data_IF_252680213969
#
_entry.id   IF_252680213969
#
_cell.length_a   1.000
_cell.length_b   1.000
_cell.length_c   1.000
_cell.angle_alpha   90.00
_cell.angle_beta   90.00
_cell.angle_gamma   90.00
#
_symmetry.space_group_name_H-M   'P 1'
#
loop_
_entity.id
_entity.type
_entity.pdbx_description
1 polymer ?
#
# COMPACT_ATOMS: atom_id res chain seq x y z
N UNK A 1 -14.98 -43.82 -12.68
CA UNK A 1 -15.57 -42.84 -12.17
C UNK A 1 -15.32 -43.32 -10.22
N UNK A 2 -14.90 -43.11 -9.65
CA UNK A 2 -14.74 -43.58 -8.43
C UNK A 2 -15.71 -42.38 -7.73
N UNK A 3 -17.24 -43.06 -7.19
CA UNK A 3 -18.24 -42.41 -6.22
C UNK A 3 -17.78 -42.43 -4.88
N UNK A 4 -17.61 -41.19 -4.47
CA UNK A 4 -17.76 -40.78 -2.83
C UNK A 4 -17.95 -40.94 -2.43
N UNK A 5 -18.83 -41.88 -1.59
CA UNK A 5 -19.96 -41.69 -0.35
C UNK A 5 -20.18 -40.11 0.21
N UNK A 6 -21.43 -39.80 0.95
CA UNK A 6 -21.59 -38.75 1.78
C UNK A 6 -20.86 -38.04 2.99
N UNK A 7 -20.24 -39.12 3.44
CA UNK A 7 -19.02 -39.14 4.42
C UNK A 7 -17.59 -38.45 4.07
N UNK A 8 -17.02 -39.52 2.85
CA UNK A 8 -16.09 -39.61 2.39
C UNK A 8 -16.05 -38.00 1.76
N UNK A 9 -17.08 -37.28 0.91
CA UNK A 9 -17.17 -36.20 0.58
C UNK A 9 -16.40 -35.29 1.50
N UNK A 10 -18.02 -35.40 2.68
CA UNK A 10 -17.59 -34.43 3.72
C UNK A 10 -16.35 -34.13 3.94
N UNK A 11 -15.52 -35.33 4.48
CA UNK A 11 -14.17 -35.43 4.68
C UNK A 11 -12.90 -35.23 3.91
N UNK A 12 -13.34 -35.16 2.68
CA UNK A 12 -12.75 -34.54 1.68
C UNK A 12 -13.16 -32.85 1.49
N UNK A 13 -14.53 -32.53 2.01
CA UNK A 13 -14.57 -30.87 1.56
C UNK A 13 -14.12 -30.36 3.59
N UNK A 14 -14.08 -30.72 4.11
CA UNK A 14 -13.37 -30.66 5.53
C UNK A 14 -11.75 -30.15 5.19
N UNK A 15 -10.57 -31.39 4.50
CA UNK A 15 -9.81 -30.96 4.72
C UNK A 15 -9.14 -30.09 3.76
N UNK A 16 -10.32 -30.33 2.41
CA UNK A 16 -9.39 -29.12 1.57
C UNK A 16 -10.10 -27.79 2.19
N UNK A 17 -10.86 -27.28 2.64
CA UNK A 17 -11.09 -25.75 3.67
C UNK A 17 -10.19 -25.86 4.26
N UNK A 18 -9.56 -27.04 5.62
CA UNK A 18 -8.37 -26.54 6.06
C UNK A 18 -7.08 -26.19 5.78
N UNK A 19 -6.44 -27.36 4.29
CA UNK A 19 -5.97 -26.79 3.50
C UNK A 19 -6.02 -24.95 2.55
N UNK A 20 -6.99 -24.67 2.37
CA UNK A 20 -7.41 -23.32 2.07
C UNK A 20 -6.76 -22.05 3.16
N UNK A 21 -7.04 -22.56 4.74
CA UNK A 21 -7.21 -21.85 5.36
C UNK A 21 -5.22 -21.34 5.79
N UNK A 22 -4.57 -22.98 5.50
CA UNK A 22 -3.43 -22.83 6.16
C UNK A 22 -2.49 -21.97 5.39
N UNK A 23 -2.89 -22.47 3.93
CA UNK A 23 -2.61 -21.50 2.90
C UNK A 23 -2.59 -20.32 2.77
N UNK A 24 -4.21 -19.77 3.11
CA UNK A 24 -4.21 -18.32 3.00
C UNK A 24 -3.33 -17.47 4.28
N UNK A 25 -3.27 -18.34 5.26
CA UNK A 25 -2.62 -17.98 6.61
C UNK A 25 -1.25 -17.63 6.69
N UNK A 26 -0.50 -18.73 6.07
CA UNK A 26 0.62 -18.71 5.43
C UNK A 26 1.37 -17.10 4.52
N UNK A 27 0.37 -17.34 3.15
CA UNK A 27 -0.32 -15.62 2.77
C UNK A 27 -0.13 -15.03 3.05
N UNK A 28 -1.01 -14.71 4.10
CA UNK A 28 -1.50 -13.29 4.99
C UNK A 28 -0.15 -12.97 5.63
N UNK A 29 0.73 -14.10 6.34
CA UNK A 29 1.29 -13.84 7.42
C UNK A 29 3.07 -13.57 6.59
N UNK A 30 3.60 -14.05 5.32
CA UNK A 30 3.93 -13.66 4.25
C UNK A 30 3.92 -12.12 3.76
N UNK A 31 3.16 -11.83 3.77
CA UNK A 31 2.65 -10.28 3.26
C UNK A 31 2.30 -9.25 4.03
N UNK A 32 2.30 -9.77 5.16
CA UNK A 32 1.90 -8.81 6.36
C UNK A 32 3.86 -8.37 6.47
N UNK A 33 4.23 -10.25 6.53
CA UNK A 33 6.03 -9.12 7.13
C UNK A 33 6.85 -8.62 6.42
N UNK A 34 6.62 -8.87 4.79
CA UNK A 34 6.58 -7.56 4.43
C UNK A 34 7.21 -6.49 3.85
N UNK A 35 4.91 -6.46 3.97
CA UNK A 35 4.76 -4.61 4.30
C UNK A 35 5.22 -4.14 5.32
N UNK A 36 5.20 -4.82 6.47
CA UNK A 36 5.54 -4.30 7.66
C UNK A 36 7.12 -3.65 7.68
N UNK A 37 7.80 -4.03 7.19
CA UNK A 37 9.64 -3.72 6.55
C UNK A 37 9.22 -2.98 5.63
N UNK A 38 8.53 -2.71 4.46
CA UNK A 38 8.33 -1.58 3.49
C UNK A 38 7.52 -0.38 4.22
N UNK A 39 7.03 -0.33 5.48
CA UNK A 39 5.98 0.81 6.37
C UNK A 39 7.33 1.44 6.89
N UNK A 40 8.55 0.88 7.67
CA UNK A 40 10.06 1.47 7.96
C UNK A 40 10.36 2.34 6.97
N UNK A 41 10.28 3.58 8.00
CA UNK A 41 10.97 4.82 6.85
C UNK A 41 12.66 4.46 6.96
N UNK A 42 12.64 4.55 5.40
CA UNK A 42 14.30 4.57 4.81
C UNK A 42 14.66 6.09 4.15
N UNK A 43 16.10 6.32 4.60
CA UNK A 43 16.85 7.00 4.19
C UNK A 43 17.48 6.64 2.00
N UNK A 44 16.71 7.55 1.32
CA UNK A 44 17.50 7.57 -0.11
C UNK A 44 18.27 8.67 -0.39
N UNK A 45 19.05 8.62 -1.23
CA UNK A 45 20.35 9.67 -1.64
C UNK A 45 19.35 10.60 -2.65
N UNK A 46 19.80 11.48 -2.69
CA UNK A 46 18.70 12.53 -4.22
C UNK A 46 18.43 11.49 -5.41
N UNK A 47 19.92 11.34 -5.75
CA UNK A 47 19.48 10.55 -7.11
C UNK A 47 18.32 9.02 -7.15
N UNK A 48 18.60 8.07 -5.50
CA UNK A 48 17.35 7.57 -5.82
C UNK A 48 15.78 7.34 -5.45
N UNK A 49 16.21 9.10 -4.84
CA UNK A 49 14.15 9.51 -5.06
C UNK A 49 13.94 9.94 -5.98
N UNK A 50 14.47 10.19 -7.28
CA UNK A 50 14.22 10.75 -8.52
C UNK A 50 14.32 8.95 -9.42
N UNK A 51 15.11 8.27 -9.19
CA UNK A 51 14.79 7.09 -10.02
C UNK A 51 13.72 6.51 -10.26
N UNK A 52 13.04 6.26 -10.90
CA UNK A 52 11.65 5.21 -10.93
C UNK A 52 11.78 4.21 -11.23
N UNK A 53 12.96 4.24 -11.64
CA UNK A 53 13.14 2.12 -10.91
C UNK A 53 13.84 1.56 -9.90
N UNK A 54 14.35 2.59 -9.42
CA UNK A 54 15.11 2.35 -7.72
C UNK A 54 13.68 2.14 -6.98
N UNK A 55 13.10 3.34 -7.21
CA UNK A 55 11.47 3.37 -6.38
C UNK A 55 10.74 2.48 -6.24
N UNK A 56 10.38 1.79 -7.57
CA UNK A 56 9.40 0.16 -7.74
C UNK A 56 10.31 -0.53 -6.90
N UNK A 57 11.47 -1.04 -7.16
CA UNK A 57 12.18 -2.12 -6.71
C UNK A 57 12.84 -2.04 -5.40
N UNK A 58 12.83 -0.78 -4.75
CA UNK A 58 13.35 -0.87 -3.23
C UNK A 58 12.21 -0.50 -2.68
N UNK A 59 10.84 0.41 -2.81
CA UNK A 59 9.94 0.35 -2.02
C UNK A 59 8.73 -0.56 -2.46
N UNK A 60 8.91 -1.59 -3.58
CA UNK A 60 7.44 -2.16 -3.89
C UNK A 60 6.66 -0.91 -4.41
N UNK A 61 6.99 -0.13 -4.88
CA UNK A 61 5.51 0.62 -5.84
C UNK A 61 5.47 0.29 -7.25
N UNK A 62 3.86 0.74 -7.19
CA UNK A 62 3.93 0.85 -8.65
C UNK A 62 4.67 1.68 -9.33
N UNK A 63 4.79 2.05 -10.55
CA UNK A 63 5.44 3.07 -11.57
C UNK A 63 4.45 4.21 -11.38
N UNK A 64 3.30 4.26 -11.49
CA UNK A 64 2.86 5.58 -10.98
C UNK A 64 2.83 6.33 -9.63
N UNK A 65 3.19 5.27 -8.63
CA UNK A 65 3.34 6.22 -7.34
C UNK A 65 4.85 6.21 -7.36
N UNK A 66 5.51 5.54 -7.95
CA UNK A 66 7.12 6.02 -7.86
C UNK A 66 7.10 7.27 -8.68
N UNK A 67 6.68 7.27 -10.13
CA UNK A 67 6.93 8.82 -10.65
C UNK A 67 5.83 9.80 -10.14
N UNK A 68 4.67 9.68 -9.13
CA UNK A 68 4.26 10.61 -8.21
C UNK A 68 5.03 11.19 -7.31
N UNK A 69 5.73 10.09 -6.50
CA UNK A 69 6.88 10.01 -5.43
C UNK A 69 8.24 11.04 -5.98
N UNK A 70 8.62 10.74 -7.10
CA UNK A 70 9.75 11.16 -8.03
C UNK A 70 9.96 12.76 -7.58
N UNK A 71 8.53 13.03 -8.72
CA UNK A 71 7.88 14.57 -8.77
C UNK A 71 7.41 15.19 -7.69
N UNK A 72 7.41 14.71 -6.71
CA UNK A 72 6.80 15.50 -5.13
C UNK A 72 8.57 15.74 -4.37
N UNK A 73 9.43 15.29 -4.69
CA UNK A 73 10.91 15.27 -4.26
C UNK A 73 11.79 16.51 -5.10
N UNK A 74 11.35 16.20 -6.47
CA UNK A 74 11.62 17.20 -7.13
C UNK A 74 11.43 18.41 -6.88
N UNK A 75 9.53 18.43 -7.47
CA UNK A 75 8.86 19.89 -6.11
C UNK A 75 9.38 20.18 -5.17
N UNK A 76 9.61 19.80 -4.44
CA UNK A 76 9.63 19.77 -3.02
C UNK A 76 11.03 20.65 -3.07
N UNK A 77 11.87 20.00 -3.93
CA UNK A 77 13.55 20.36 -3.41
C UNK A 77 13.52 21.90 -4.95
N UNK A 78 12.63 22.01 -5.59
CA UNK A 78 12.50 23.14 -6.65
C UNK A 78 11.77 24.49 -5.83
N UNK A 79 11.53 23.91 -4.62
CA UNK A 79 10.78 24.82 -3.36
C UNK A 79 9.47 24.98 -4.08
N UNK A 80 8.53 24.04 -5.15
CA UNK A 80 7.82 24.53 -5.18
C UNK A 80 6.64 23.95 -4.69
N UNK A 81 6.54 22.71 -3.68
CA UNK A 81 5.62 22.12 -3.08
C UNK A 81 6.42 22.42 -1.31
N UNK A 82 5.44 23.23 -0.79
CA UNK A 82 5.67 23.51 0.51
C UNK A 82 5.38 22.12 1.74
N UNK A 83 6.31 21.93 2.39
CA UNK A 83 5.65 21.06 3.53
C UNK A 83 4.70 21.31 4.82
N UNK A 84 3.78 20.42 4.68
CA UNK A 84 2.97 20.61 5.78
C UNK A 84 3.27 20.83 7.64
N UNK A 85 4.62 19.96 7.73
CA UNK A 85 5.25 20.69 9.07
C UNK A 85 6.72 20.98 8.76
N UNK A 86 7.28 21.60 9.83
CA UNK A 86 8.89 22.00 9.60
C UNK A 86 8.97 21.86 11.59
N UNK A 87 10.62 21.02 11.23
CA UNK A 87 10.59 20.83 12.98
C UNK A 87 12.26 20.81 12.68
N UNK A 88 12.49 20.64 13.71
CA UNK A 88 14.66 21.14 13.60
C UNK A 88 14.80 19.47 14.33
N UNK A 89 15.90 19.38 14.05
CA UNK A 89 16.60 18.02 14.50
C UNK A 89 18.28 18.95 14.56
N UNK A 90 19.43 18.25 15.55
CA UNK A 90 20.37 18.79 15.97
C UNK A 90 21.54 17.77 15.37
N UNK A 91 22.19 18.23 13.81
CA UNK A 91 23.02 16.86 13.79
C UNK A 91 23.52 17.72 12.96
N UNK A 92 25.13 17.12 12.88
CA UNK A 92 26.32 17.66 11.75
C UNK A 92 25.99 17.66 10.31
N UNK A 93 25.54 16.62 9.54
CA UNK A 93 24.94 17.11 8.49
C UNK A 93 23.74 16.76 7.73
N UNK A 94 23.25 16.80 7.00
CA UNK A 94 21.95 16.84 6.11
C UNK A 94 21.70 15.07 5.85
N UNK A 95 22.85 14.09 5.98
CA UNK A 95 22.87 12.85 6.00
C UNK A 95 22.53 12.32 7.78
N UNK A 96 23.70 12.89 8.34
CA UNK A 96 23.04 12.28 9.89
C UNK A 96 21.92 12.72 10.28
N UNK A 97 21.24 13.72 9.99
CA UNK A 97 20.68 14.29 10.35
C UNK A 97 18.87 13.08 9.72
N UNK A 98 19.26 12.76 8.49
CA UNK A 98 18.37 12.08 7.79
C UNK A 98 18.34 10.72 8.74
N UNK A 99 19.50 10.20 8.76
CA UNK A 99 19.72 8.68 9.41
C UNK A 99 18.72 8.93 10.93
N UNK A 100 19.10 9.83 11.40
CA UNK A 100 18.62 10.16 13.38
C UNK A 100 17.18 10.69 12.92
N UNK A 101 16.47 10.93 11.86
CA UNK A 101 15.20 10.99 11.80
C UNK A 101 14.74 9.75 11.50
N UNK A 102 15.06 8.97 10.50
CA UNK A 102 14.70 7.88 10.31
C UNK A 102 14.59 7.03 11.48
N UNK A 103 15.12 6.96 12.50
CA UNK A 103 15.66 5.75 13.22
C UNK A 103 14.14 6.26 14.21
N UNK A 104 14.22 7.75 14.71
CA UNK A 104 13.19 8.44 15.47
C UNK A 104 11.66 7.88 15.27
N UNK A 105 11.88 8.17 13.41
CA UNK A 105 10.40 8.01 12.91
C UNK A 105 10.11 5.98 13.32
N UNK A 106 11.01 5.36 13.02
CA UNK A 106 10.59 4.01 12.90
C UNK A 106 10.78 3.63 14.69
N UNK A 107 10.91 4.18 15.44
CA UNK A 107 11.17 4.11 17.01
C UNK A 107 9.78 4.37 17.18
N UNK A 108 8.86 5.76 17.14
CA UNK A 108 7.82 6.05 17.26
C UNK A 108 8.09 7.13 18.49
N UNK A 109 9.36 8.04 17.93
CA UNK A 109 9.87 8.82 19.21
C UNK A 109 8.95 10.14 19.09
N UNK A 110 8.70 10.76 19.95
CA UNK A 110 7.36 11.93 20.74
C UNK A 110 8.33 13.04 19.97
N UNK A 111 10.01 13.17 20.35
CA UNK A 111 10.41 14.31 19.89
C UNK A 111 10.26 14.58 18.61
N UNK A 112 9.61 13.75 17.68
CA UNK A 112 8.67 14.26 16.38
C UNK A 112 7.62 14.69 16.14
N UNK A 113 6.96 15.49 14.91
CA UNK A 113 6.04 16.23 15.00
C UNK A 113 4.59 14.50 14.70
N UNK A 114 3.66 14.54 15.39
CA UNK A 114 3.05 13.85 15.05
C UNK A 114 2.63 13.08 13.66
N UNK A 115 2.35 14.44 12.80
CA UNK A 115 2.42 13.69 11.37
C UNK A 115 3.25 13.15 10.46
N UNK A 116 4.73 13.42 11.64
CA UNK A 116 5.96 12.77 10.98
C UNK A 116 5.99 11.15 11.31
N UNK A 117 5.08 10.85 12.44
CA UNK A 117 5.32 9.26 13.44
C UNK A 117 3.86 8.54 12.74
N UNK A 118 3.18 9.21 11.85
CA UNK A 118 2.22 8.71 11.30
C UNK A 118 2.26 7.68 10.17
N UNK A 119 2.05 6.54 10.62
CA UNK A 119 1.92 5.47 9.96
C UNK A 119 1.80 5.23 8.28
N UNK A 120 2.44 5.27 7.46
CA UNK A 120 1.79 4.90 5.98
C UNK A 120 2.71 3.77 5.23
N UNK A 121 2.10 3.52 3.62
CA UNK A 121 2.17 2.37 3.58
C UNK A 121 3.71 2.47 2.94
N UNK A 122 4.66 3.50 2.39
CA UNK A 122 6.31 3.96 2.55
C UNK A 122 6.39 4.91 3.36
N UNK A 123 7.44 5.10 4.03
CA UNK A 123 8.09 6.77 4.37
C UNK A 123 9.57 6.75 4.00
N UNK A 124 9.92 7.92 3.48
CA UNK A 124 11.24 8.65 2.95
C UNK A 124 11.92 9.24 3.09
N UNK A 125 13.15 9.11 3.37
CA UNK A 125 13.81 10.67 4.38
C UNK A 125 14.92 10.96 3.38
N UNK A 126 15.10 12.25 2.73
CA UNK A 126 15.69 12.46 1.40
C UNK A 126 16.70 13.67 2.07
N UNK A 127 17.83 13.64 1.99
CA UNK A 127 18.43 14.59 2.72
C UNK A 127 18.33 15.81 1.16
N UNK A 128 18.22 17.25 1.44
CA UNK A 128 18.53 18.21 0.64
C UNK A 128 19.92 18.60 0.43
N UNK A 129 20.67 18.02 -1.12
CA UNK A 129 22.05 18.34 -1.58
C UNK A 129 22.30 19.65 -2.04
N UNK A 130 20.72 19.65 -2.45
CA UNK A 130 21.03 20.87 -3.83
C UNK A 130 20.20 22.33 -3.27
N UNK A 131 20.62 22.82 -1.86
CA UNK A 131 19.37 23.53 -1.32
C UNK A 131 19.66 24.80 -1.99
N UNK A 132 18.35 25.44 -2.76
CA UNK A 132 17.99 26.32 -3.67
C UNK A 132 17.45 27.31 -2.05
N UNK A 133 17.29 28.79 -2.87
CA UNK A 133 16.95 29.93 -1.87
C UNK A 133 15.19 29.52 -1.54
N UNK A 134 14.73 28.96 -2.36
CA UNK A 134 13.23 28.71 -2.43
C UNK A 134 13.30 27.83 -1.16
N UNK A 135 13.77 26.03 -1.51
CA UNK A 135 14.03 24.85 -0.80
C UNK A 135 14.83 25.07 0.18
N UNK A 136 15.03 25.71 1.02
CA UNK A 136 15.82 26.15 2.13
C UNK A 136 15.01 25.25 3.35
N UNK A 137 15.69 23.76 3.18
CA UNK A 137 15.69 22.68 4.37
C UNK A 137 16.32 21.97 4.16
N UNK A 138 16.86 21.26 4.91
CA UNK A 138 17.73 20.12 5.07
C UNK A 138 17.98 18.74 4.83
N UNK A 139 16.88 18.12 5.37
CA UNK A 139 15.96 16.93 5.57
C UNK A 139 14.38 16.73 4.73
N UNK A 140 14.29 16.17 4.17
CA UNK A 140 12.88 15.85 3.84
C UNK A 140 11.88 14.60 4.09
N UNK A 141 11.17 14.58 4.78
CA UNK A 141 9.96 13.31 5.02
C UNK A 141 9.33 13.27 4.17
N UNK A 142 8.82 12.19 2.86
CA UNK A 142 8.29 12.00 2.39
C UNK A 142 7.32 10.72 2.72
N UNK A 143 5.80 10.78 3.17
CA UNK A 143 4.87 10.04 3.74
C UNK A 143 4.02 9.53 2.41
N UNK A 144 4.28 8.37 1.99
CA UNK A 144 3.69 8.03 0.58
C UNK A 144 2.49 6.96 1.29
N UNK A 145 1.33 6.84 0.72
CA UNK A 145 0.11 5.90 0.80
C UNK A 145 -0.69 5.50 -0.66
N UNK A 146 -0.41 4.09 -0.69
CA UNK A 146 -0.27 3.34 -2.13
C UNK A 146 -1.92 3.02 -2.72
N UNK A 147 -2.75 3.85 -2.15
CA UNK A 147 -3.79 3.36 -2.46
C UNK A 147 -4.69 3.70 -3.48
N UNK A 148 -3.55 3.49 -4.44
CA UNK A 148 -3.92 3.93 -5.73
C UNK A 148 -3.39 2.73 -6.60
N UNK A 149 -3.74 2.17 -6.27
CA UNK A 149 -3.32 0.52 -6.46
C UNK A 149 -4.73 -0.61 -7.22
N UNK A 150 -4.30 -1.49 -7.94
CA UNK A 150 -5.23 -2.30 -8.30
C UNK A 150 -5.42 -3.45 -7.80
N UNK A 151 -6.32 -4.14 -7.87
CA UNK A 151 -6.77 -5.69 -6.52
C UNK A 151 -7.33 -6.35 -7.69
N UNK A 152 -6.78 -7.59 -7.65
CA UNK A 152 -7.44 -8.46 -8.77
C UNK A 152 -7.80 -9.78 -8.26
N UNK A 153 -9.42 -10.12 -7.76
CA UNK A 153 -9.37 -11.51 -7.12
C UNK A 153 -10.60 -12.46 -7.89
N UNK A 154 -10.88 -13.43 -6.89
CA UNK A 154 -11.79 -14.37 -7.69
C UNK A 154 -12.10 -15.21 -6.66
N UNK A 155 -13.15 -15.89 -6.43
CA UNK A 155 -13.63 -17.02 -5.36
C UNK A 155 -14.48 -17.92 -6.10
N UNK A 156 -15.51 -18.70 -5.09
CA UNK A 156 -16.80 -19.29 -5.32
C UNK A 156 -17.86 -18.60 -5.07
N UNK A 157 -18.96 -18.17 -5.83
CA UNK A 157 -20.31 -17.90 -5.51
C UNK A 157 -21.33 -18.60 -5.80
N UNK A 158 -22.19 -18.85 -4.91
CA UNK A 158 -23.48 -19.41 -4.92
C UNK A 158 -25.04 -18.67 -4.95
N UNK A 159 -25.30 -18.74 -5.79
CA UNK A 159 -26.84 -18.07 -5.90
C UNK A 159 -28.08 -18.59 -6.61
N UNK A 160 -29.39 -19.48 -5.95
CA UNK A 160 -30.20 -20.17 -6.10
C UNK A 160 -30.03 -21.82 -6.54
N UNK A 161 -29.08 -21.81 -5.76
CA UNK A 161 -28.19 -23.48 -5.35
C UNK A 161 -27.32 -23.86 -7.02
N UNK A 162 -27.12 -22.64 -7.84
CA UNK A 162 -25.85 -22.77 -8.67
C UNK A 162 -25.04 -21.39 -8.38
N UNK A 163 -23.65 -23.02 -8.58
CA UNK A 163 -22.52 -22.39 -8.61
C UNK A 163 -21.81 -21.51 -9.28
N UNK A 164 -20.99 -20.30 -9.43
CA UNK A 164 -20.33 -19.39 -9.88
C UNK A 164 -18.89 -19.30 -9.94
N UNK A 165 -18.00 -18.73 -10.66
CA UNK A 165 -16.97 -18.30 -9.87
C UNK A 165 -16.50 -16.81 -10.25
N UNK A 166 -16.88 -15.60 -9.54
CA UNK A 166 -16.58 -14.44 -9.61
C UNK A 166 -15.22 -14.07 -10.00
N UNK A 167 -14.93 -13.37 -10.70
CA UNK A 167 -13.53 -12.81 -10.93
C UNK A 167 -13.37 -11.18 -11.64
N UNK A 168 -13.24 -10.65 -10.49
CA UNK A 168 -13.49 -9.07 -10.35
C UNK A 168 -12.01 -8.43 -10.16
N UNK A 169 -11.91 -6.65 -10.80
CA UNK A 169 -10.97 -6.24 -10.56
C UNK A 169 -11.23 -5.16 -9.91
N UNK A 170 -10.68 -4.22 -8.48
CA UNK A 170 -11.02 -3.33 -8.12
C UNK A 170 -9.24 -1.59 -8.18
N UNK A 171 -9.88 -0.78 -8.65
CA UNK A 171 -9.05 0.71 -8.86
C UNK A 171 -9.41 1.35 -7.72
N UNK A 172 -8.38 0.94 -6.83
CA UNK A 172 -8.46 2.21 -5.84
C UNK A 172 -7.93 3.61 -6.70
N UNK A 173 -8.65 4.79 -5.68
CA UNK A 173 -7.97 6.07 -6.07
C UNK A 173 -7.32 6.66 -4.88
N UNK A 174 -8.27 6.36 -3.26
CA UNK A 174 -7.44 7.18 -2.20
C UNK A 174 -7.99 5.60 -1.39
N UNK A 175 -7.72 5.86 -0.13
CA UNK A 175 -8.33 5.28 1.35
C UNK A 175 -9.85 5.20 0.83
N UNK A 176 -10.25 6.63 0.68
CA UNK A 176 -11.91 6.49 0.77
C UNK A 176 -12.28 6.42 -0.63
N UNK A 177 -11.80 6.24 -1.91
CA UNK A 177 -12.30 6.19 -2.84
C UNK A 177 -11.84 4.84 -3.64
N UNK A 178 -12.58 3.69 -4.27
CA UNK A 178 -12.71 2.80 -4.89
C UNK A 178 -13.46 2.45 -6.24
N UNK A 179 -13.38 1.74 -7.24
CA UNK A 179 -14.03 1.77 -8.74
C UNK A 179 -14.08 -0.27 -7.98
N UNK A 180 -15.05 -1.09 -8.17
CA UNK A 180 -15.07 -2.47 -8.12
C UNK A 180 -15.90 -2.73 -9.35
N UNK A 181 -15.06 -3.64 -10.67
CA UNK A 181 -15.81 -4.24 -11.28
C UNK A 181 -15.84 -6.07 -11.09
N UNK A 182 -17.19 -6.69 -11.08
CA UNK A 182 -16.35 -8.34 -11.23
C UNK A 182 -17.87 -8.46 -11.82
N UNK A 183 -17.24 -9.72 -12.69
CA UNK A 183 -17.79 -10.66 -13.36
C UNK A 183 -18.17 -12.40 -12.86
N UNK A 184 -19.51 -12.28 -12.73
CA UNK A 184 -19.85 -13.92 -12.31
C UNK A 184 -19.87 -15.04 -13.39
N UNK A 185 -18.89 -15.77 -13.55
CA UNK A 185 -18.40 -17.07 -14.52
C UNK A 185 -19.10 -18.36 -14.28
N UNK A 186 -20.35 -19.02 -14.43
CA UNK A 186 -20.15 -20.40 -14.89
C UNK A 186 -18.69 -21.08 -14.36
N UNK A 187 -19.19 -22.17 -13.58
CA UNK A 187 -18.27 -23.38 -13.04
C UNK A 187 -17.24 -24.18 -14.34
N UNK A 188 -18.08 -24.29 -15.70
CA UNK A 188 -17.92 -24.71 -16.63
C UNK A 188 -16.92 -23.50 -17.41
N UNK A 189 -16.95 -22.44 -17.18
CA UNK A 189 -15.99 -21.09 -18.03
C UNK A 189 -16.84 -20.49 -19.23
N UNK A 190 -17.87 -21.38 -19.46
CA UNK A 190 -18.38 -20.48 -21.11
C UNK A 190 -19.48 -19.76 -21.19
N UNK A 191 -19.74 -19.53 -19.63
CA UNK A 191 -21.07 -18.37 -19.87
C UNK A 191 -20.39 -17.43 -18.41
N UNK A 192 -21.33 -16.42 -18.71
CA UNK A 192 -21.25 -14.93 -18.19
C UNK A 192 -22.50 -14.67 -17.44
N UNK A 193 -22.88 -15.37 -15.77
CA UNK A 193 -24.18 -15.08 -15.25
C UNK A 193 -24.46 -14.04 -14.56
N UNK A 194 -23.74 -13.07 -14.80
CA UNK A 194 -23.69 -11.81 -14.50
C UNK A 194 -22.80 -11.01 -14.07
N UNK A 195 -22.59 -9.45 -13.48
CA UNK A 195 -21.46 -8.70 -13.31
C UNK A 195 -22.33 -7.46 -12.11
N UNK A 196 -21.66 -7.30 -11.84
CA UNK A 196 -21.80 -5.93 -10.72
C UNK A 196 -20.70 -4.84 -11.02
N UNK A 197 -20.37 -3.55 -10.99
CA UNK A 197 -19.88 -2.27 -10.85
C UNK A 197 -20.14 -1.91 -9.64
N UNK A 198 -19.61 -1.20 -8.66
CA UNK A 198 -19.66 -0.75 -7.47
C UNK A 198 -18.71 0.84 -7.52
N UNK A 199 -19.36 1.57 -6.99
CA UNK A 199 -18.32 2.82 -6.61
C UNK A 199 -18.51 2.83 -5.55
N UNK A 200 -17.23 2.39 -4.45
CA UNK A 200 -16.96 2.73 -2.82
C UNK A 200 -16.69 4.19 -2.33
N UNK A 201 -17.01 4.43 -1.81
CA UNK A 201 -17.06 6.15 -0.94
C UNK A 201 -16.91 5.68 0.60
N UNK A 202 -15.78 5.98 1.34
CA UNK A 202 -15.94 5.85 2.99
C UNK A 202 -16.75 7.24 2.80
N UNK A 203 -17.74 6.88 3.86
CA UNK A 203 -18.63 8.14 4.55
C UNK A 203 -18.33 8.06 5.60
N UNK A 204 -17.33 7.68 6.80
CA UNK A 204 -17.02 7.82 7.61
C UNK A 204 -15.66 8.55 7.97
N UNK A 205 -15.70 10.07 8.25
CA UNK A 205 -14.37 10.98 8.75
C UNK A 205 -14.89 11.42 10.07
N UNK A 206 -14.92 11.04 11.39
CA UNK A 206 -14.73 11.80 12.65
C UNK A 206 -14.18 12.95 12.60
N UNK A 207 -15.02 14.05 12.61
CA UNK A 207 -14.68 15.29 12.55
C UNK A 207 -14.62 15.82 13.63
N UNK A 208 -13.68 15.41 14.89
CA UNK A 208 -13.06 16.44 15.80
C UNK A 208 -12.80 17.38 15.23
N UNK A 209 -13.86 18.51 15.75
CA UNK A 209 -13.46 19.86 15.84
C UNK A 209 -13.17 20.12 17.44
N UNK A 210 -11.79 20.22 17.30
CA UNK A 210 -11.16 21.49 18.54
C UNK A 210 -9.94 21.89 17.80
#
# INVERSE_FOLDING_TARGET
MVSLTKRQAAILLGVVLLVALLVGWLLYRNNADQEAKLQQATVLTDQQAKDINYLQNALDESKQNAELLAKAVESAQAGKLQPEVRFVVQESTAQAASEIVTKHINQQDQSLPPIALEKTDRTVVVPNEQKTSQANWDVGVFKVNNYKNWYVGTGIGVHEGNYYIPVGAQRNFSKDAAIDVQVHVDTNLKEINGGQVMYRRAVNKLFVLF
#
